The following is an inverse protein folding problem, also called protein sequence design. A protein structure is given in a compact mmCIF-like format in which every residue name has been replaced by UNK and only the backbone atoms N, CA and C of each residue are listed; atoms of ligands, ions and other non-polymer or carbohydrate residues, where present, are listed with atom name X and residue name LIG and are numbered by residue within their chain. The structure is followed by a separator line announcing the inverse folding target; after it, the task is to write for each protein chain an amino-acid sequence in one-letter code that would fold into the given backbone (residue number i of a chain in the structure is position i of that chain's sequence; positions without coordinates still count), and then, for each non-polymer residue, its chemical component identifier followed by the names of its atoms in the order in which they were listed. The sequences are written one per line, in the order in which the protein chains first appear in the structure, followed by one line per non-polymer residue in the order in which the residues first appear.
data_IF_183070586565
#
_entry.id   IF_183070586565
#
_cell.length_a   1.000
_cell.length_b   1.000
_cell.length_c   1.000
_cell.angle_alpha   90.00
_cell.angle_beta   90.00
_cell.angle_gamma   90.00
#
_symmetry.space_group_name_H-M   'P 1'
#
loop_
_entity.id
_entity.type
_entity.pdbx_description
1 polymer ?
#
# COMPACT_ATOMS: atom_id res chain seq x y z
N UNK A 1 -3.09 -1.15 8.06
CA UNK A 1 -1.68 -0.71 7.68
C UNK A 1 -1.40 0.50 9.35
N UNK A 2 -0.70 -0.09 10.03
CA UNK A 2 -0.55 1.09 11.41
C UNK A 2 1.04 1.65 10.38
N UNK A 3 0.98 3.13 10.61
CA UNK A 3 1.94 3.66 10.10
C UNK A 3 2.32 5.49 10.69
N UNK A 4 3.39 5.25 10.79
CA UNK A 4 3.92 6.37 12.17
C UNK A 4 4.23 7.88 11.16
N UNK A 5 4.64 8.95 10.77
CA UNK A 5 4.62 9.77 10.32
C UNK A 5 6.09 10.57 10.80
N UNK A 6 6.77 10.25 11.74
CA UNK A 6 7.32 11.23 12.64
C UNK A 6 6.87 11.51 14.11
N UNK A 7 5.44 12.21 13.90
CA UNK A 7 5.04 12.57 14.92
C UNK A 7 3.75 11.89 15.45
N UNK A 8 3.00 11.37 14.58
CA UNK A 8 1.66 10.41 14.95
C UNK A 8 1.47 9.04 14.52
N UNK A 9 1.12 8.28 15.19
CA UNK A 9 0.68 6.77 14.43
C UNK A 9 -0.83 6.90 13.89
N UNK A 10 -0.72 6.51 12.58
CA UNK A 10 -2.46 6.39 11.33
C UNK A 10 -2.25 5.01 11.52
N UNK A 11 -3.86 4.56 12.12
CA UNK A 11 -4.28 2.76 11.02
C UNK A 11 -4.83 3.70 10.12
N UNK A 12 -4.71 3.10 9.12
CA UNK A 12 -5.14 2.91 7.89
C UNK A 12 -5.99 1.30 7.31
N UNK A 13 -7.13 1.34 6.88
CA UNK A 13 -7.60 0.09 6.58
C UNK A 13 -8.63 0.50 5.41
N UNK A 14 -8.01 -0.38 4.23
CA UNK A 14 -8.68 -0.49 3.19
C UNK A 14 -9.02 -1.81 3.15
N UNK A 15 -10.36 -1.78 2.60
CA UNK A 15 -11.28 -3.09 1.76
C UNK A 15 -10.61 -3.33 0.71
N UNK A 16 -10.16 -4.67 0.26
CA UNK A 16 -9.71 -4.71 -1.53
C UNK A 16 -10.82 -5.49 -1.83
N UNK A 17 -11.04 -4.64 -3.02
CA UNK A 17 -12.78 -5.22 -3.98
C UNK A 17 -12.37 -6.00 -5.20
N UNK A 18 -10.88 -6.17 -5.32
CA UNK A 18 -9.66 -7.12 -6.24
C UNK A 18 -8.62 -7.02 -6.45
N UNK A 19 -8.64 -8.15 -6.85
CA UNK A 19 -6.40 -8.22 -6.65
C UNK A 19 -6.08 -8.73 -5.13
N UNK A 20 -5.02 -9.34 -5.15
CA UNK A 20 -4.14 -9.83 -4.16
C UNK A 20 -3.39 -8.66 -3.80
N UNK A 21 -3.44 -8.20 -1.96
CA UNK A 21 -2.18 -7.08 -1.94
C UNK A 21 -0.95 -7.93 -1.51
N UNK A 22 -0.09 -7.25 -1.91
CA UNK A 22 1.72 -8.23 -2.13
C UNK A 22 2.01 -8.10 -0.63
N UNK A 23 2.03 -7.99 0.59
CA UNK A 23 2.86 -7.62 2.00
C UNK A 23 4.75 -8.20 1.61
N UNK A 24 4.91 -6.95 1.93
CA UNK A 24 6.33 -7.03 2.28
C UNK A 24 6.65 -7.94 3.16
N UNK A 25 6.69 -9.54 3.25
CA UNK A 25 7.62 -10.29 4.10
C UNK A 25 8.66 -9.62 4.65
N UNK A 26 8.42 -9.27 6.12
CA UNK A 26 10.01 -7.92 6.68
C UNK A 26 10.26 -9.48 7.85
N UNK A 27 11.23 -9.55 7.72
CA UNK A 27 11.77 -10.21 8.99
C UNK A 27 11.62 -9.39 10.30
N UNK A 28 11.41 -8.35 10.30
CA UNK A 28 11.49 -7.57 11.64
C UNK A 28 9.75 -6.45 11.57
N UNK A 29 8.97 -7.30 10.95
CA UNK A 29 7.46 -7.15 11.20
C UNK A 29 7.43 -5.28 10.87
N UNK A 30 8.36 -4.51 10.12
CA UNK A 30 8.22 -3.07 9.72
C UNK A 30 8.88 -3.00 8.81
N UNK A 31 8.35 -2.16 7.98
CA UNK A 31 8.63 -1.37 6.68
C UNK A 31 8.76 -0.46 6.72
N UNK A 32 9.92 0.48 6.33
CA UNK A 32 10.04 1.90 6.15
C UNK A 32 9.62 2.15 4.86
N UNK A 33 8.71 3.28 4.41
CA UNK A 33 8.08 3.42 3.46
C UNK A 33 7.91 5.02 3.54
N UNK A 34 8.16 5.64 1.97
CA UNK A 34 8.12 6.51 1.37
C UNK A 34 6.51 7.56 1.59
N UNK A 35 6.35 8.69 0.98
CA UNK A 35 4.69 8.57 1.09
C UNK A 35 3.94 7.98 -0.14
N UNK A 36 5.14 8.41 -1.44
CA UNK A 36 4.66 7.67 -2.40
C UNK A 36 4.55 6.20 -2.81
N UNK A 37 5.44 5.49 -1.91
CA UNK A 37 5.27 4.05 -1.81
C UNK A 37 3.92 3.85 -1.13
N UNK A 38 3.78 4.50 0.29
CA UNK A 38 2.60 4.67 0.50
C UNK A 38 0.92 4.84 -0.08
N UNK A 39 0.86 5.65 -0.78
CA UNK A 39 -0.27 6.25 -1.95
C UNK A 39 -0.21 5.30 -2.89
N UNK A 40 0.96 4.12 -3.84
CA UNK A 40 1.36 3.20 -4.12
C UNK A 40 0.17 1.63 -3.73
N UNK A 41 0.56 1.63 -2.22
CA UNK A 41 -0.11 0.60 -2.06
C UNK A 41 -1.68 0.77 -1.35
N UNK A 42 -2.03 2.34 -1.15
CA UNK A 42 -3.39 2.14 -0.95
C UNK A 42 -3.92 2.76 -2.45
N UNK A 43 -3.03 2.72 -3.08
CA UNK A 43 -4.13 2.45 -4.74
C UNK A 43 -3.89 1.02 -5.45
N UNK A 44 -3.37 0.08 -4.61
CA UNK A 44 -3.13 -1.87 -5.13
C UNK A 44 -1.87 -1.22 -6.33
N UNK A 45 -0.99 -0.72 -6.52
CA UNK A 45 0.00 -1.21 -7.09
C UNK A 45 1.25 -1.82 -6.53
N UNK A 46 1.67 -2.56 -6.98
CA UNK A 46 3.14 -2.81 -6.57
C UNK A 46 4.13 -2.10 -6.03
N UNK A 47 4.33 -1.81 -4.69
CA UNK A 47 4.96 -0.94 -3.90
C UNK A 47 6.81 -1.23 -4.22
N UNK A 48 7.23 -2.25 -4.42
CA UNK A 48 8.70 -2.65 -4.94
C UNK A 48 8.78 -2.18 -6.30
N UNK A 49 7.81 -2.32 -7.29
CA UNK A 49 8.03 -2.12 -8.82
C UNK A 49 6.61 -1.38 -9.17
N UNK A 50 6.54 -0.60 -9.78
CA UNK A 50 5.24 0.40 -10.52
C UNK A 50 4.51 -0.59 -11.59
N UNK A 51 3.85 -1.54 -11.07
CA UNK A 51 3.31 -1.82 -11.87
C UNK A 51 1.89 -2.23 -11.18
N UNK A 52 1.20 -1.76 -11.83
CA UNK A 52 -0.80 -1.89 -11.19
C UNK A 52 -0.86 -3.27 -11.40
N UNK A 53 -1.26 -3.33 -10.20
CA UNK A 53 -1.96 -4.77 -9.86
C UNK A 53 -2.91 -4.90 -10.83
N UNK A 54 -3.65 -3.70 -10.80
CA UNK A 54 -5.15 -4.04 -11.79
C UNK A 54 -5.07 -3.11 -12.93
N UNK A 55 -5.71 -3.21 -13.75
CA UNK A 55 -6.21 -2.07 -14.93
C UNK A 55 -7.31 -1.35 -14.36
N UNK A 56 -7.11 0.21 -14.64
CA UNK A 56 -8.38 1.14 -14.57
C UNK A 56 -9.44 0.80 -14.90
N UNK A 57 -10.12 0.95 -13.82
CA UNK A 57 -11.61 0.39 -14.40
C UNK A 57 -11.52 1.89 -14.81
N UNK A 58 -11.66 2.43 -15.78
CA UNK A 58 -13.05 3.69 -16.68
C UNK A 58 -14.35 3.53 -15.61
N UNK A 59 -14.71 4.61 -15.25
CA UNK A 59 -15.66 5.03 -14.11
C UNK A 59 -16.71 5.25 -15.88
N UNK A 60 -17.88 4.66 -15.94
CA UNK A 60 -18.84 4.86 -17.01
C UNK A 60 -19.58 6.16 -15.96
#
# INVERSE_FOLDING_TARGET
LLWYDGQRLCLFSKRMDRGRFIWPVTKAGKVSLTEAQLSMLLEGIDWRRPERTAAPLLAE
#
